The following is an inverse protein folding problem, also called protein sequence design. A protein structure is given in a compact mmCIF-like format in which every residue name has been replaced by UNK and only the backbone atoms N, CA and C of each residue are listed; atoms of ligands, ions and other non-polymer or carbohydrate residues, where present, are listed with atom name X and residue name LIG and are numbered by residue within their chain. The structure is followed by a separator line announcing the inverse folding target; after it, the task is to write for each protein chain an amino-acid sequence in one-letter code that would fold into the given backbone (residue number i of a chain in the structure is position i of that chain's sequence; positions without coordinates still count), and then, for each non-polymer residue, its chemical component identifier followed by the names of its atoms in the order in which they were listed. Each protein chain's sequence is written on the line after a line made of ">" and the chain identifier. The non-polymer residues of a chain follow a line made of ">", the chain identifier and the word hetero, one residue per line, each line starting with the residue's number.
data_IF_230543593784
#
_entry.id   IF_230543593784
#
_cell.length_a   1.000
_cell.length_b   1.000
_cell.length_c   1.000
_cell.angle_alpha   90.00
_cell.angle_beta   90.00
_cell.angle_gamma   90.00
#
_symmetry.space_group_name_H-M   'P 1'
#
loop_
_entity.id
_entity.type
_entity.pdbx_description
1 polymer ?
#
# COMPACT_ATOMS: atom_id res chain seq x y z
N UNK A 1 -70.29 32.83 -17.97
CA UNK A 1 -69.43 30.95 -18.06
C UNK A 1 -68.37 31.11 -19.30
N UNK A 2 -67.15 30.97 -18.73
CA UNK A 2 -66.10 31.30 -19.46
C UNK A 2 -64.43 31.00 -19.09
N UNK A 3 -64.72 31.07 -17.55
CA UNK A 3 -63.34 31.06 -17.01
C UNK A 3 -62.84 29.85 -16.15
N UNK A 4 -63.70 28.61 -16.38
CA UNK A 4 -63.20 27.01 -15.48
C UNK A 4 -62.19 26.40 -16.72
N UNK A 5 -62.09 26.71 -17.70
CA UNK A 5 -61.58 25.55 -18.58
C UNK A 5 -60.30 26.23 -18.62
N UNK A 6 -59.91 27.34 -18.60
CA UNK A 6 -58.59 27.95 -18.44
C UNK A 6 -57.95 27.57 -17.29
N UNK A 7 -58.15 27.63 -16.42
CA UNK A 7 -57.69 27.16 -15.28
C UNK A 7 -56.94 25.93 -14.39
N UNK A 8 -57.88 24.78 -15.38
CA UNK A 8 -57.50 23.49 -15.41
C UNK A 8 -56.26 23.49 -16.63
N UNK A 9 -56.49 24.20 -17.09
CA UNK A 9 -55.11 24.01 -18.63
C UNK A 9 -54.09 24.13 -17.86
N UNK A 10 -54.22 25.32 -17.29
CA UNK A 10 -53.19 25.91 -16.68
C UNK A 10 -51.99 25.43 -15.65
N UNK A 11 -53.37 24.47 -14.35
CA UNK A 11 -52.76 23.98 -13.70
C UNK A 11 -52.10 22.05 -14.48
N UNK A 12 -52.64 21.94 -15.05
CA UNK A 12 -52.41 20.72 -16.06
C UNK A 12 -50.60 21.01 -16.84
N UNK A 13 -50.47 22.13 -17.27
CA UNK A 13 -49.29 22.75 -17.88
C UNK A 13 -48.10 23.22 -16.58
N UNK A 14 -48.68 23.77 -15.71
CA UNK A 14 -47.80 23.95 -14.62
C UNK A 14 -47.29 22.39 -13.77
N UNK A 15 -48.10 21.50 -13.84
CA UNK A 15 -47.91 19.94 -13.47
C UNK A 15 -46.83 19.36 -14.11
N UNK A 16 -47.15 19.27 -15.50
CA UNK A 16 -46.60 18.69 -16.40
C UNK A 16 -45.50 19.44 -16.79
N UNK A 17 -44.96 21.02 -16.29
CA UNK A 17 -43.67 21.33 -16.14
C UNK A 17 -42.85 21.53 -15.40
N UNK A 18 -43.47 21.10 -14.07
CA UNK A 18 -42.72 20.69 -13.13
C UNK A 18 -42.43 19.52 -13.10
N UNK A 19 -43.13 18.19 -13.37
CA UNK A 19 -42.61 16.80 -13.86
C UNK A 19 -41.01 17.00 -14.85
N UNK A 20 -41.44 17.83 -15.67
CA UNK A 20 -40.47 18.18 -16.86
C UNK A 20 -39.06 18.69 -16.25
N UNK A 21 -39.17 19.62 -15.22
CA UNK A 21 -38.50 20.46 -14.64
C UNK A 21 -37.81 19.34 -13.23
N UNK A 22 -38.39 18.19 -12.98
CA UNK A 22 -37.90 17.10 -11.90
C UNK A 22 -36.85 16.24 -12.53
N UNK A 23 -37.00 15.99 -13.83
CA UNK A 23 -36.63 15.49 -14.50
C UNK A 23 -35.53 16.11 -15.90
N UNK A 24 -35.24 17.33 -15.52
CA UNK A 24 -34.51 18.34 -16.29
C UNK A 24 -33.04 18.55 -15.28
N UNK A 25 -33.54 18.22 -13.79
CA UNK A 25 -32.28 18.18 -12.88
C UNK A 25 -31.37 17.19 -12.78
N UNK A 26 -30.57 17.00 -13.55
CA UNK A 26 -29.40 15.95 -13.81
C UNK A 26 -28.79 15.66 -12.25
N UNK A 27 -29.17 14.54 -12.26
CA UNK A 27 -28.19 14.15 -10.48
C UNK A 27 -27.45 14.07 -10.75
N UNK A 28 -26.81 14.94 -9.85
CA UNK A 28 -25.08 15.29 -10.43
C UNK A 28 -24.47 13.74 -9.38
N UNK A 29 -23.86 13.01 -10.57
CA UNK A 29 -23.63 11.84 -9.85
C UNK A 29 -21.69 12.24 -9.41
N UNK A 30 -21.67 11.66 -8.05
CA UNK A 30 -19.99 12.00 -7.56
C UNK A 30 -19.37 10.67 -7.79
N UNK A 31 -18.03 11.07 -8.28
CA UNK A 31 -17.11 9.66 -8.13
C UNK A 31 -17.08 9.05 -7.16
N UNK A 32 -17.45 7.56 -6.69
CA UNK A 32 -17.39 6.86 -5.29
C UNK A 32 -15.93 6.07 -5.82
N UNK A 33 -15.39 5.74 -4.89
CA UNK A 33 -13.62 4.74 -5.49
C UNK A 33 -14.19 3.80 -4.89
N UNK A 34 -14.57 2.67 -5.65
CA UNK A 34 -14.82 1.19 -4.98
C UNK A 34 -13.67 0.35 -4.79
N UNK A 35 -13.48 -0.89 -4.13
CA UNK A 35 -12.66 -2.19 -4.71
C UNK A 35 -12.79 -3.49 -4.22
N UNK A 36 -12.42 -3.76 -5.21
CA UNK A 36 -12.72 -5.38 -4.92
C UNK A 36 -11.33 -6.07 -5.07
N UNK A 37 -11.59 -8.10 -5.24
CA UNK A 37 -10.09 -8.41 -5.56
C UNK A 37 -10.22 -8.96 -7.01
N UNK A 38 -9.08 -9.41 -7.35
CA UNK A 38 -8.92 -10.04 -8.22
C UNK A 38 -8.06 -11.28 -8.38
N UNK A 39 -7.86 -12.57 -9.26
CA UNK A 39 -7.01 -13.58 -9.45
C UNK A 39 -6.08 -12.84 -10.19
N UNK A 40 -4.28 -13.88 -10.68
CA UNK A 40 -3.93 -13.80 -11.56
C UNK A 40 -4.08 -13.17 -12.79
N UNK A 41 -4.70 -13.79 -13.29
CA UNK A 41 -5.71 -14.00 -14.42
C UNK A 41 -6.79 -12.95 -14.65
N UNK A 42 -6.45 -11.76 -13.42
CA UNK A 42 -7.58 -10.49 -13.61
C UNK A 42 -9.27 -11.43 -13.74
N UNK A 43 -9.62 -12.36 -13.11
CA UNK A 43 -10.91 -12.39 -13.01
C UNK A 43 -11.40 -11.81 -11.83
N UNK A 44 -12.48 -11.47 -11.26
CA UNK A 44 -13.10 -10.38 -10.15
C UNK A 44 -13.16 -11.90 -9.24
N UNK A 45 -12.83 -12.12 -8.29
CA UNK A 45 -12.78 -12.93 -7.13
C UNK A 45 -14.05 -11.93 -5.99
N UNK A 46 -13.68 -10.83 -5.67
CA UNK A 46 -14.65 -9.76 -5.18
C UNK A 46 -14.95 -9.10 -6.13
N UNK A 47 -16.14 -8.56 -6.68
CA UNK A 47 -16.79 -7.39 -7.60
C UNK A 47 -16.65 -6.15 -6.60
N UNK A 48 -15.94 -4.95 -7.00
CA UNK A 48 -16.01 -3.43 -6.84
C UNK A 48 -17.44 -3.24 -5.69
N UNK A 49 -16.71 -3.39 -4.35
CA UNK A 49 -18.12 -2.79 -3.45
C UNK A 49 -17.35 -2.61 -1.99
N UNK A 50 -16.31 -2.51 -1.76
CA UNK A 50 -16.16 -2.03 -0.39
C UNK A 50 -15.35 -0.50 -0.74
N UNK A 51 -15.65 0.27 0.22
CA UNK A 51 -14.95 1.55 0.08
C UNK A 51 -13.29 1.61 0.48
N UNK A 52 -12.73 0.60 0.86
CA UNK A 52 -11.41 0.32 0.70
C UNK A 52 -11.00 -1.36 0.70
N UNK A 53 -10.28 -1.64 0.30
CA UNK A 53 -9.42 -3.10 0.69
C UNK A 53 -8.00 -2.97 0.68
N UNK A 54 -7.48 -3.46 1.31
CA UNK A 54 -5.76 -3.60 1.29
C UNK A 54 -5.54 -5.26 1.16
N UNK A 55 -3.94 -4.70 0.94
CA UNK A 55 -3.57 -6.10 0.61
C UNK A 55 -3.44 -7.03 1.72
N UNK A 56 -4.08 -8.60 1.62
CA UNK A 56 -4.19 -9.30 2.46
C UNK A 56 -2.88 -10.43 2.22
N UNK A 57 -2.51 -11.06 3.17
CA UNK A 57 -2.09 -12.03 3.31
C UNK A 57 -2.76 -13.22 4.46
N UNK A 58 -2.32 -14.12 4.07
CA UNK A 58 -3.38 -15.91 4.61
C UNK A 58 -4.84 -16.01 4.66
N UNK A 59 -4.85 -15.36 3.12
CA UNK A 59 -6.72 -15.66 2.44
C UNK A 59 -7.20 -14.98 3.69
N UNK A 60 -6.96 -13.49 4.37
CA UNK A 60 -7.94 -12.19 4.93
C UNK A 60 -7.19 -11.16 4.33
N UNK A 61 -7.85 -10.26 3.97
CA UNK A 61 -8.36 -9.07 3.22
C UNK A 61 -8.49 -7.79 4.27
N UNK A 62 -7.79 -7.03 4.70
CA UNK A 62 -8.12 -5.78 5.34
C UNK A 62 -8.87 -5.04 5.05
N UNK A 63 -10.67 -4.67 4.93
CA UNK A 63 -11.72 -4.48 3.90
C UNK A 63 -12.45 -3.54 4.85
N UNK A 64 -12.66 -1.93 4.55
CA UNK A 64 -13.56 -0.86 4.94
C UNK A 64 -15.14 -1.00 4.53
N UNK A 65 -15.58 -0.43 5.49
CA UNK A 65 -17.22 -0.20 4.69
C UNK A 65 -17.37 1.15 6.11
N UNK A 66 -18.63 1.39 5.10
CA UNK A 66 -18.84 3.10 5.12
C UNK A 66 -18.03 3.98 4.66
N UNK A 67 -18.42 5.92 4.75
CA UNK A 67 -18.70 6.85 4.39
C UNK A 67 -17.74 7.78 5.06
N UNK A 68 -17.05 8.25 4.82
CA UNK A 68 -16.69 9.78 5.68
C UNK A 68 -15.73 9.17 7.20
N UNK A 69 -16.04 10.16 8.46
CA UNK A 69 -15.83 9.56 9.35
C UNK A 69 -16.05 8.16 10.26
N UNK A 70 -17.26 7.97 9.30
CA UNK A 70 -18.15 6.79 10.05
C UNK A 70 -17.43 5.12 9.71
N UNK A 71 -16.82 5.39 8.74
CA UNK A 71 -15.88 4.07 8.21
C UNK A 71 -15.08 3.45 9.22
N UNK A 72 -15.14 2.32 9.23
CA UNK A 72 -14.43 1.05 9.78
C UNK A 72 -13.60 0.17 9.20
N UNK A 73 -12.41 -0.50 9.62
CA UNK A 73 -12.08 -1.40 9.23
C UNK A 73 -12.40 -3.09 10.09
N UNK A 74 -12.54 -3.99 9.42
CA UNK A 74 -13.07 -5.41 9.54
C UNK A 74 -11.91 -6.39 8.43
N UNK A 75 -12.12 -7.07 8.42
CA UNK A 75 -11.74 -8.60 7.57
C UNK A 75 -12.34 -9.33 6.59
N UNK A 76 -12.38 -9.25 5.19
CA UNK A 76 -12.99 -10.67 4.62
C UNK A 76 -12.23 -11.90 4.01
N UNK A 77 -12.73 -12.46 3.90
CA UNK A 77 -12.09 -13.56 2.80
C UNK A 77 -11.57 -13.35 1.68
N UNK A 78 -11.06 -14.44 0.99
CA UNK A 78 -10.68 -14.30 -0.52
C UNK A 78 -12.01 -14.18 -1.55
N UNK A 79 -13.57 -14.67 -1.22
CA UNK A 79 -14.50 -14.77 -1.48
C UNK A 79 -15.43 -13.48 -1.13
N UNK A 80 -14.97 -12.63 -0.63
CA UNK A 80 -15.61 -11.51 0.01
C UNK A 80 -16.42 -11.40 1.42
N UNK A 81 -16.34 -12.64 1.48
CA UNK A 81 -17.24 -13.15 3.11
C UNK A 81 -16.41 -12.13 4.32
N UNK A 82 -17.34 -11.50 5.22
CA UNK A 82 -16.85 -10.76 6.14
C UNK A 82 -16.38 -11.37 7.25
N UNK A 83 -15.16 -11.66 7.81
CA UNK A 83 -14.95 -12.71 8.55
C UNK A 83 -14.41 -12.15 10.13
N UNK A 84 -13.93 -10.86 10.22
CA UNK A 84 -13.96 -9.99 11.29
C UNK A 84 -14.88 -8.18 10.78
N UNK A 85 -15.65 -8.32 11.64
CA UNK A 85 -16.82 -7.53 11.36
C UNK A 85 -16.03 -5.75 11.08
N UNK A 86 -16.11 -5.00 10.64
CA UNK A 86 -15.32 -3.65 10.32
C UNK A 86 -16.41 -3.16 12.27
N UNK A 87 -15.11 -2.73 12.48
CA UNK A 87 -15.17 -2.55 13.93
C UNK A 87 -13.21 -1.40 14.49
N UNK A 88 -12.59 -1.38 13.93
CA UNK A 88 -11.35 -1.20 13.91
C UNK A 88 -11.29 0.41 13.14
N UNK A 89 -9.94 1.35 13.68
CA UNK A 89 -10.26 2.71 13.12
C UNK A 89 -9.20 2.56 11.96
N UNK A 90 -8.26 1.67 11.79
CA UNK A 90 -6.93 1.48 11.12
C UNK A 90 -7.08 -0.38 10.82
N UNK A 91 -7.01 -1.10 9.89
CA UNK A 91 -6.13 -2.48 10.14
C UNK A 91 -5.01 -2.73 9.45
N UNK A 92 -4.08 -3.48 9.37
CA UNK A 92 -2.81 -3.93 8.55
C UNK A 92 -3.24 -5.31 8.35
N UNK A 93 -2.17 -5.93 7.72
CA UNK A 93 -2.87 -7.43 6.92
C UNK A 93 -2.47 -8.15 7.99
N UNK A 94 -2.96 -9.58 8.00
CA UNK A 94 -2.09 -10.79 9.05
C UNK A 94 -0.97 -11.38 8.06
N UNK A 95 0.04 -11.60 9.08
CA UNK A 95 1.24 -11.88 8.72
C UNK A 95 1.84 -13.03 10.24
N UNK A 96 2.46 -14.03 10.31
CA UNK A 96 1.90 -15.28 10.81
C UNK A 96 1.52 -15.53 12.09
N UNK A 97 0.04 -15.31 11.42
CA UNK A 97 -1.18 -15.41 12.13
C UNK A 97 -1.99 -15.02 13.61
N UNK A 98 -0.97 -13.20 12.99
CA UNK A 98 -1.71 -11.59 13.56
C UNK A 98 -1.49 -10.94 13.07
N UNK A 99 -2.77 -10.11 13.39
CA UNK A 99 -2.59 -8.56 12.40
C UNK A 99 -2.50 -7.42 13.53
N UNK A 100 -1.65 -6.60 13.47
CA UNK A 100 -1.98 -4.98 13.91
C UNK A 100 -3.26 -4.40 13.48
N UNK A 101 -3.92 -4.36 14.85
CA UNK A 101 -5.56 -3.42 14.52
C UNK A 101 -5.27 -1.88 15.40
N UNK A 102 -6.19 -0.85 14.69
CA UNK A 102 -6.07 0.55 15.72
C UNK A 102 -7.66 0.27 15.98
N UNK A 103 -7.41 0.58 17.74
CA UNK A 103 -9.08 0.57 18.23
C UNK A 103 -9.30 2.07 18.08
N UNK A 104 -10.80 2.26 18.15
CA UNK A 104 -11.46 3.33 18.34
C UNK A 104 -12.03 4.26 20.66
N UNK A 105 -11.24 3.57 21.40
CA UNK A 105 -10.60 4.32 22.33
C UNK A 105 -10.13 5.26 22.36
N UNK A 106 -10.25 6.12 23.83
CA UNK A 106 -9.78 7.05 24.11
C UNK A 106 -8.52 7.01 23.99
N UNK A 107 -7.31 5.84 23.54
CA UNK A 107 -6.11 6.13 23.42
C UNK A 107 -5.59 5.81 22.34
N UNK A 108 -6.57 5.19 21.10
CA UNK A 108 -6.24 5.54 19.53
C UNK A 108 -5.03 4.25 19.48
N UNK A 109 -4.71 3.64 20.50
CA UNK A 109 -3.37 2.63 20.49
C UNK A 109 -3.69 1.51 19.41
N UNK A 110 -2.83 0.98 18.46
CA UNK A 110 -2.32 -0.01 17.98
C UNK A 110 -2.17 -1.37 19.19
N UNK A 111 -3.31 -2.44 18.76
CA UNK A 111 -3.10 -3.86 19.44
C UNK A 111 -3.30 -5.27 18.95
N UNK A 112 -2.61 -6.24 18.73
CA UNK A 112 -2.68 -7.63 17.96
C UNK A 112 -3.63 -8.50 18.14
N UNK A 113 -4.37 -8.96 16.95
CA UNK A 113 -5.46 -9.60 16.91
C UNK A 113 -5.14 -10.85 16.65
N UNK A 114 -5.70 -11.85 16.52
CA UNK A 114 -5.85 -13.46 16.34
C UNK A 114 -6.86 -13.73 15.21
N UNK A 115 -6.39 -14.54 14.07
CA UNK A 115 -7.44 -14.89 13.12
C UNK A 115 -9.57 -15.08 13.85
N UNK A 116 -9.32 -15.34 14.68
CA UNK A 116 -10.44 -15.29 15.49
C UNK A 116 -11.04 -13.57 16.24
N UNK A 117 -10.18 -12.58 15.85
CA UNK A 117 -10.33 -11.38 16.66
C UNK A 117 -10.67 -11.55 17.92
N UNK A 118 -9.36 -12.46 18.90
CA UNK A 118 -8.90 -12.03 19.99
C UNK A 118 -7.73 -11.36 20.30
N UNK A 119 -7.94 -10.38 21.14
CA UNK A 119 -6.38 -9.93 21.68
C UNK A 119 -5.73 -10.79 22.28
N UNK A 120 -3.98 -10.81 21.62
CA UNK A 120 -3.45 -12.10 21.63
C UNK A 120 -2.07 -11.41 23.42
N UNK A 121 -2.07 -10.41 23.88
CA UNK A 121 -1.35 -9.77 24.40
C UNK A 121 -1.66 -8.53 25.03
N UNK A 122 -1.74 -7.93 26.26
CA UNK A 122 -2.38 -6.78 26.59
C UNK A 122 -1.66 -5.55 26.18
N UNK A 123 -0.02 -5.66 25.88
CA UNK A 123 0.71 -4.49 25.63
C UNK A 123 0.47 -4.03 23.99
N UNK A 124 0.38 -2.32 24.08
CA UNK A 124 -0.32 -1.72 23.15
C UNK A 124 0.80 -0.35 22.61
N UNK A 125 0.72 -0.66 21.88
CA UNK A 125 1.39 0.61 20.85
C UNK A 125 1.30 1.48 20.02
N UNK A 126 1.89 2.68 19.71
CA UNK A 126 1.39 4.41 19.09
C UNK A 126 0.86 3.27 17.44
N UNK A 127 2.39 2.65 17.33
CA UNK A 127 2.00 1.78 15.79
C UNK A 127 2.72 0.73 15.91
N UNK A 128 2.17 -0.05 15.04
CA UNK A 128 2.25 -1.72 14.81
C UNK A 128 2.45 -2.11 13.43
N UNK A 129 3.58 -2.57 13.17
CA UNK A 129 3.96 -3.05 11.91
C UNK A 129 3.60 -4.97 11.95
N UNK A 130 3.34 -6.00 10.33
CA UNK A 130 2.59 -6.76 10.66
C UNK A 130 4.36 -7.90 11.21
N UNK A 131 3.68 -9.21 11.98
CA UNK A 131 5.30 -9.67 11.87
C UNK A 131 5.76 -10.03 10.70
N UNK A 132 7.19 -10.15 10.72
CA UNK A 132 8.18 -10.62 9.76
C UNK A 132 9.10 -10.96 10.42
N UNK A 133 8.93 -12.23 9.68
CA UNK A 133 10.46 -13.36 10.70
C UNK A 133 10.68 -13.65 11.74
N UNK A 134 9.52 -13.75 12.72
CA UNK A 134 9.05 -13.77 13.89
C UNK A 134 8.87 -12.58 15.00
N UNK A 135 9.04 -11.61 14.44
CA UNK A 135 9.28 -10.07 14.72
C UNK A 135 8.77 -9.16 14.22
N UNK A 136 7.55 -8.51 14.84
CA UNK A 136 6.68 -7.38 14.90
C UNK A 136 7.45 -5.72 15.01
N UNK A 137 7.98 -4.96 14.56
CA UNK A 137 8.59 -2.98 14.44
C UNK A 137 6.93 -2.97 15.29
N UNK A 138 7.63 -1.77 16.50
CA UNK A 138 5.97 -1.18 17.03
C UNK A 138 7.07 -0.11 17.60
N UNK A 139 6.00 1.10 17.82
CA UNK A 139 6.42 2.50 18.26
C UNK A 139 5.72 2.27 19.79
N UNK A 140 6.51 2.59 20.36
CA UNK A 140 6.20 2.51 21.99
C UNK A 140 5.04 3.75 22.30
N UNK A 141 4.44 3.40 23.01
CA UNK A 141 3.43 4.51 23.59
C UNK A 141 3.49 4.57 24.90
N UNK A 142 4.74 4.03 25.45
CA UNK A 142 5.03 3.87 27.15
C UNK A 142 5.60 6.33 27.49
N UNK A 143 5.03 6.47 28.29
CA UNK A 143 5.28 7.87 28.91
C UNK A 143 6.67 7.99 29.41
N UNK A 144 7.49 7.69 28.82
CA UNK A 144 9.34 7.67 29.46
C UNK A 144 10.06 7.79 28.32
N UNK A 145 11.43 7.78 28.09
CA UNK A 145 12.79 8.26 27.07
C UNK A 145 12.19 7.11 26.17
N UNK A 146 11.46 5.92 26.25
CA UNK A 146 11.29 5.35 24.93
C UNK A 146 10.01 5.91 23.91
N UNK A 147 9.40 6.84 24.43
CA UNK A 147 7.79 7.21 23.87
C UNK A 147 8.55 7.89 22.20
N UNK A 148 7.52 7.18 21.48
CA UNK A 148 7.73 7.47 19.58
C UNK A 148 8.74 6.70 19.29
N UNK A 149 9.73 6.31 20.12
CA UNK A 149 10.82 5.66 19.84
C UNK A 149 10.45 4.11 19.30
N UNK A 150 10.93 3.30 18.10
CA UNK A 150 10.54 2.14 17.33
C UNK A 150 11.34 0.91 17.83
N UNK A 151 10.70 -0.11 18.18
CA UNK A 151 11.32 -1.30 18.75
C UNK A 151 10.99 -2.65 18.17
N UNK A 152 11.22 -3.81 18.44
CA UNK A 152 10.63 -4.91 18.26
C UNK A 152 10.19 -6.37 19.29
N UNK A 153 9.30 -6.44 18.77
CA UNK A 153 8.49 -7.43 19.81
C UNK A 153 8.52 -8.90 19.59
N UNK A 154 8.37 -10.00 19.95
CA UNK A 154 8.17 -11.59 19.92
C UNK A 154 6.58 -11.57 19.84
N UNK A 155 5.94 -12.89 19.42
CA UNK A 155 4.51 -12.99 19.67
C UNK A 155 3.99 -13.26 20.66
N UNK A 156 4.64 -13.00 21.72
CA UNK A 156 4.63 -13.28 22.94
C UNK A 156 4.20 -11.48 23.34
N UNK A 157 4.91 -10.46 23.10
CA UNK A 157 4.49 -9.20 22.58
C UNK A 157 5.64 -8.57 23.79
N UNK A 158 6.27 -9.53 23.96
CA UNK A 158 7.44 -8.88 24.87
C UNK A 158 8.91 -8.14 24.01
N UNK A 159 9.58 -7.00 24.15
CA UNK A 159 10.04 -6.57 23.34
C UNK A 159 11.82 -7.79 23.18
N UNK A 160 12.04 -7.89 21.95
CA UNK A 160 13.51 -8.71 21.72
C UNK A 160 14.27 -7.60 21.43
N UNK A 161 14.47 -6.36 20.67
CA UNK A 161 14.96 -5.11 21.01
C UNK A 161 14.21 -3.90 21.59
N UNK A 162 14.57 -3.86 22.16
CA UNK A 162 13.93 -2.13 23.17
C UNK A 162 13.83 -1.27 22.49
N UNK A 163 13.15 -0.11 22.22
CA UNK A 163 12.34 0.79 21.84
C UNK A 163 13.17 2.16 21.72
N UNK A 164 14.38 2.09 20.59
CA UNK A 164 15.93 3.34 20.63
C UNK A 164 15.67 3.69 19.42
N UNK A 165 15.17 3.38 18.44
CA UNK A 165 15.39 4.41 16.97
C UNK A 165 14.06 5.28 16.70
N UNK A 166 14.78 5.92 16.01
CA UNK A 166 13.50 7.33 15.76
C UNK A 166 12.50 6.65 14.47
N UNK A 167 12.89 5.94 13.39
CA UNK A 167 12.26 5.08 12.56
C UNK A 167 13.19 3.52 12.12
N UNK A 168 12.30 2.62 12.15
CA UNK A 168 12.47 1.36 12.19
C UNK A 168 11.12 0.79 10.91
N UNK A 169 12.22 -0.20 10.08
CA UNK A 169 11.28 -1.33 9.38
C UNK A 169 10.91 -2.93 9.58
N UNK A 170 10.24 -3.53 9.20
CA UNK A 170 9.81 -4.81 9.47
C UNK A 170 11.29 -5.46 8.66
N UNK A 171 11.73 -6.75 9.40
CA UNK A 171 12.44 -7.42 9.24
C UNK A 171 12.40 -7.84 8.08
N UNK A 172 13.15 -8.21 6.97
CA UNK A 172 13.54 -8.98 5.38
C UNK A 172 15.05 -9.55 5.36
N UNK A 173 14.95 -10.81 5.23
CA UNK A 173 16.07 -11.48 5.08
C UNK A 173 17.14 -11.06 6.27
N UNK A 174 16.94 -11.54 7.60
CA UNK A 174 17.52 -10.98 8.67
C UNK A 174 17.71 -9.92 8.72
N UNK A 175 17.66 -8.51 7.82
CA UNK A 175 17.82 -7.50 8.28
C UNK A 175 16.82 -6.38 8.59
N UNK A 176 16.23 -5.31 9.13
CA UNK A 176 15.86 -4.56 9.08
C UNK A 176 16.49 -3.09 8.93
N UNK A 177 15.86 -2.09 8.13
CA UNK A 177 15.80 -1.13 8.01
C UNK A 177 15.56 0.04 9.46
N UNK A 178 16.71 0.70 9.49
CA UNK A 178 16.55 2.01 10.78
C UNK A 178 17.04 2.98 9.97
N UNK A 179 16.28 4.30 10.77
CA UNK A 179 16.87 5.24 10.84
C UNK A 179 17.04 6.37 11.66
N UNK A 180 18.38 6.75 11.59
CA UNK A 180 18.88 7.60 12.64
C UNK A 180 19.26 8.96 12.07
N UNK A 181 18.86 10.17 13.15
CA UNK A 181 18.32 11.43 12.53
C UNK A 181 16.95 11.58 12.42
N UNK A 182 16.82 13.28 12.48
CA UNK A 182 15.24 13.86 12.80
C UNK A 182 14.84 14.23 11.36
N UNK A 183 13.55 13.90 10.69
CA UNK A 183 13.10 14.62 9.32
C UNK A 183 14.23 13.76 8.33
N UNK A 184 13.81 14.98 7.30
CA UNK A 184 14.25 14.57 6.31
C UNK A 184 16.06 14.41 5.90
N UNK A 185 16.66 14.82 7.37
CA UNK A 185 17.95 14.70 7.11
C UNK A 185 18.11 13.04 7.53
N UNK A 186 17.56 12.43 8.20
CA UNK A 186 17.88 10.97 9.39
C UNK A 186 18.50 10.30 8.09
N UNK A 187 19.46 9.71 8.65
CA UNK A 187 20.32 8.01 7.70
C UNK A 187 19.70 6.79 7.93
N UNK A 188 19.57 6.10 6.60
CA UNK A 188 19.27 4.93 7.25
C UNK A 188 19.98 3.75 6.93
N UNK A 189 20.07 3.11 7.93
CA UNK A 189 21.14 1.70 7.81
C UNK A 189 20.54 0.42 7.83
N UNK A 190 21.38 -0.31 8.77
CA UNK A 190 20.83 -1.47 8.57
C UNK A 190 20.70 -2.55 10.32
N UNK A 191 20.54 -3.07 10.81
CA UNK A 191 20.70 -4.18 11.98
C UNK A 191 19.93 -5.48 11.54
N UNK A 192 20.33 -6.33 12.20
CA UNK A 192 20.25 -7.68 12.54
C UNK A 192 19.21 -7.62 13.65
N UNK A 193 18.98 -9.28 13.94
CA UNK A 193 17.64 -9.43 14.78
C UNK A 193 18.02 -9.85 16.59
N UNK A 194 19.24 -9.49 17.10
CA UNK A 194 19.80 -8.70 18.20
C UNK A 194 19.73 -7.03 18.02
N UNK A 195 19.35 -6.50 17.18
CA UNK A 195 19.63 -4.81 17.36
C UNK A 195 21.34 -5.04 17.02
N UNK A 196 22.04 -5.25 16.77
CA UNK A 196 23.84 -5.05 16.01
C UNK A 196 23.34 -4.38 14.40
N UNK A 197 23.96 -2.88 14.68
CA UNK A 197 24.47 -2.34 13.10
C UNK A 197 25.12 -3.68 12.60
N UNK A 198 24.34 -4.11 11.47
CA UNK A 198 25.51 -4.24 10.56
C UNK A 198 25.79 -3.37 9.31
N UNK A 199 25.06 -2.82 8.61
CA UNK A 199 25.36 -1.53 7.80
C UNK A 199 25.17 -0.05 8.53
N UNK A 200 25.88 0.57 8.99
CA UNK A 200 26.49 2.37 8.95
C UNK A 200 24.86 3.12 8.49
N UNK A 201 24.47 3.48 9.42
CA UNK A 201 23.30 5.03 8.61
C UNK A 201 24.22 5.63 7.72
N UNK A 202 24.08 5.55 6.51
CA UNK A 202 25.32 6.22 5.35
C UNK A 202 23.89 6.82 4.34
N UNK A 203 22.80 6.27 4.34
CA UNK A 203 22.09 6.53 2.85
C UNK A 203 20.70 7.40 3.31
N UNK A 204 20.41 8.18 2.29
CA UNK A 204 19.23 8.94 2.48
C UNK A 204 18.02 8.23 2.24
N UNK A 205 17.89 7.19 1.66
CA UNK A 205 16.91 5.93 1.69
C UNK A 205 17.54 4.98 1.30
N UNK A 206 16.94 4.03 1.78
CA UNK A 206 16.41 2.20 1.98
C UNK A 206 15.31 1.73 1.87
N UNK A 207 15.76 0.62 0.94
CA UNK A 207 14.83 -0.41 0.63
C UNK A 207 14.75 -1.75 1.93
N UNK A 208 13.68 -2.70 1.76
CA UNK A 208 13.86 -3.78 2.26
C UNK A 208 14.89 -4.68 1.21
N UNK A 209 15.47 -5.46 2.17
CA UNK A 209 16.54 -6.60 1.79
C UNK A 209 15.44 -7.57 0.90
N UNK A 210 15.48 -7.82 -0.81
CA UNK A 210 15.06 -8.99 -1.35
C UNK A 210 15.77 -10.07 -2.08
N UNK A 211 16.22 -10.85 -2.20
CA UNK A 211 16.68 -11.70 -3.55
C UNK A 211 18.48 -11.29 -3.20
N UNK A 212 18.53 -11.02 -1.50
CA UNK A 212 20.31 -10.65 -1.25
C UNK A 212 20.44 -9.01 -1.58
N UNK A 213 19.45 -8.45 -2.10
CA UNK A 213 19.43 -7.04 -2.33
C UNK A 213 18.65 -5.79 -1.73
N UNK A 214 19.24 -4.62 -1.46
CA UNK A 214 18.23 -3.78 -0.94
C UNK A 214 18.28 -2.49 -1.56
N UNK A 215 17.45 -1.92 -2.35
CA UNK A 215 17.19 -0.32 -3.01
C UNK A 215 18.10 0.47 -2.06
N UNK A 216 18.88 1.22 -2.63
CA UNK A 216 19.46 2.64 -1.91
C UNK A 216 19.79 3.89 -2.23
N UNK A 217 19.64 4.94 -1.92
CA UNK A 217 19.41 6.14 -2.88
C UNK A 217 20.63 7.05 -1.43
N UNK A 218 21.47 8.34 -1.96
CA UNK A 218 22.89 9.15 -1.10
C UNK A 218 21.70 10.46 -1.01
N UNK A 219 20.94 11.08 -1.52
CA UNK A 219 20.25 12.28 -2.00
C UNK A 219 19.00 11.98 -1.56
N UNK A 220 18.19 13.29 -0.84
CA UNK A 220 16.57 13.29 -0.74
C UNK A 220 16.27 13.82 -2.25
N UNK A 221 16.82 14.32 -3.12
CA UNK A 221 17.25 14.97 -4.48
C UNK A 221 16.51 13.63 -5.50
N UNK A 222 14.96 13.63 -6.37
CA UNK A 222 14.46 12.79 -6.90
C UNK A 222 15.28 13.30 -8.32
N UNK A 223 15.73 13.98 -8.94
CA UNK A 223 16.41 14.37 -10.06
C UNK A 223 17.86 14.13 -9.83
N UNK A 224 18.20 13.56 -8.63
CA UNK A 224 19.84 12.93 -8.72
C UNK A 224 19.74 11.40 -8.99
N UNK A 225 20.82 11.20 -10.19
CA UNK A 225 20.99 9.90 -10.33
C UNK A 225 22.26 9.22 -9.48
N UNK A 226 21.32 8.92 -8.03
CA UNK A 226 22.47 8.15 -7.05
C UNK A 226 21.86 7.12 -6.41
N UNK A 227 20.43 6.76 -7.03
CA UNK A 227 20.32 5.18 -6.51
C UNK A 227 20.51 3.69 -7.60
N UNK A 228 20.59 2.48 -6.63
CA UNK A 228 21.36 2.00 -6.81
C UNK A 228 20.77 0.55 -6.07
N UNK A 229 21.66 -0.20 -5.85
CA UNK A 229 21.77 -1.67 -4.90
C UNK A 229 22.73 -1.88 -4.20
N UNK A 230 22.80 -2.46 -2.68
CA UNK A 230 23.82 -2.83 -1.98
C UNK A 230 23.20 -4.28 -1.55
N UNK A 231 24.61 -5.52 -1.19
CA UNK A 231 24.21 -6.72 -1.03
C UNK A 231 23.95 -6.37 0.87
N UNK A 232 23.74 -7.75 1.62
CA UNK A 232 23.47 -7.34 2.86
C UNK A 232 24.99 -7.40 4.08
N UNK A 233 26.23 -6.99 2.97
CA UNK A 233 27.53 -5.94 3.93
C UNK A 233 27.29 -4.85 3.57
N UNK A 234 26.64 -4.03 2.71
CA UNK A 234 26.06 -2.68 2.65
C UNK A 234 27.62 -2.50 1.42
N UNK A 235 27.66 -3.13 0.94
CA UNK A 235 28.86 -2.94 -0.63
C UNK A 235 27.91 -2.45 -1.66
N UNK A 236 28.07 -1.48 -2.59
CA UNK A 236 27.17 -1.57 -3.69
C UNK A 236 27.37 -2.53 -4.57
N UNK A 237 26.60 -3.09 -5.48
CA UNK A 237 26.01 -3.88 -6.21
C UNK A 237 26.18 -3.94 -7.59
N UNK A 238 24.93 -2.69 -7.61
CA UNK A 238 24.68 -2.53 -8.53
C UNK A 238 24.51 -0.57 -8.59
N UNK A 239 25.23 -0.27 -9.18
CA UNK A 239 25.80 1.10 -9.33
C UNK A 239 24.31 2.15 -9.31
N UNK A 240 25.12 3.21 -8.65
CA UNK A 240 24.04 4.35 -7.79
C UNK A 240 23.77 5.02 -9.59
N UNK A 241 23.27 4.67 -10.46
CA UNK A 241 23.26 5.17 -11.56
C UNK A 241 21.38 5.69 -12.09
N UNK A 242 20.65 5.11 -11.33
CA UNK A 242 19.11 5.26 -11.86
C UNK A 242 18.47 6.59 -10.65
N UNK A 243 17.56 7.56 -10.92
CA UNK A 243 16.54 8.44 -10.80
C UNK A 243 16.19 8.05 -9.23
N UNK A 244 15.98 6.49 -9.62
CA UNK A 244 14.89 5.79 -8.65
C UNK A 244 14.82 4.35 -8.99
N UNK A 245 14.66 3.69 -8.01
CA UNK A 245 14.81 2.02 -7.84
C UNK A 245 13.52 1.33 -6.82
N UNK A 246 13.19 0.05 -6.76
CA UNK A 246 12.17 -0.32 -5.84
C UNK A 246 13.10 -1.68 -5.56
N UNK A 247 11.99 -2.85 -4.67
CA UNK A 247 12.68 -4.08 -4.56
C UNK A 247 12.73 -5.02 -5.76
N UNK A 248 13.95 -5.99 -5.53
CA UNK A 248 14.12 -6.67 -6.69
C UNK A 248 13.08 -7.71 -6.10
N UNK A 249 12.12 -8.54 -6.98
CA UNK A 249 10.98 -9.46 -6.78
C UNK A 249 10.94 -10.07 -8.15
N UNK A 250 10.58 -11.79 -8.70
CA UNK A 250 10.70 -12.53 -9.03
C UNK A 250 11.54 -12.33 -10.32
N UNK A 251 13.13 -12.24 -9.81
CA UNK A 251 14.37 -11.81 -10.44
C UNK A 251 14.41 -10.21 -11.02
N UNK A 252 13.77 -9.61 -11.35
CA UNK A 252 13.60 -8.41 -11.52
C UNK A 252 13.25 -6.94 -10.44
N UNK A 253 13.46 -5.79 -11.00
CA UNK A 253 12.79 -4.73 -9.94
C UNK A 253 12.90 -3.45 -11.00
N UNK A 254 11.73 -2.61 -10.66
CA UNK A 254 11.87 -1.46 -11.70
C UNK A 254 12.68 -0.15 -11.08
N UNK A 255 12.89 -0.09 -12.34
CA UNK A 255 14.28 1.45 -12.15
C UNK A 255 13.67 2.51 -13.29
N UNK A 256 13.87 4.06 -12.43
CA UNK A 256 13.39 5.02 -13.31
C UNK A 256 14.48 5.26 -13.82
N UNK A 257 14.95 5.79 -15.38
CA UNK A 257 15.83 6.00 -15.93
C UNK A 257 15.58 6.86 -17.34
N UNK A 258 16.90 7.94 -17.73
CA UNK A 258 16.53 8.38 -18.92
C UNK A 258 17.78 9.23 -19.49
N UNK A 259 17.81 10.17 -20.48
CA UNK A 259 18.79 11.16 -20.59
C UNK A 259 18.56 12.01 -19.36
N UNK A 260 17.27 12.62 -19.00
CA UNK A 260 16.82 13.43 -18.29
C UNK A 260 15.57 12.98 -17.06
N UNK A 261 16.04 13.43 -16.01
CA UNK A 261 15.14 13.42 -15.57
C UNK A 261 13.84 13.65 -15.46
N UNK A 262 13.21 14.91 -16.55
CA UNK A 262 11.63 14.83 -17.20
C UNK A 262 11.45 14.20 -17.72
N UNK A 263 11.96 13.42 -18.79
CA UNK A 263 12.15 12.15 -19.51
C UNK A 263 12.31 10.84 -19.11
N UNK A 264 12.97 10.83 -17.57
CA UNK A 264 12.76 9.80 -17.57
C UNK A 264 11.60 8.69 -17.48
N UNK A 265 11.73 7.35 -17.55
CA UNK A 265 10.90 6.44 -17.12
C UNK A 265 11.31 5.16 -16.60
N UNK A 266 10.00 4.22 -16.20
CA UNK A 266 10.31 2.86 -14.69
C UNK A 266 10.91 1.48 -16.30
N UNK A 267 11.70 1.25 -16.16
CA UNK A 267 12.00 -0.04 -17.46
C UNK A 267 12.21 -0.91 -15.56
N UNK A 268 12.69 -2.07 -16.23
CA UNK A 268 12.87 -2.97 -15.38
C UNK A 268 14.37 -3.74 -15.64
N UNK A 269 15.47 -3.99 -14.41
CA UNK A 269 16.94 -4.52 -14.47
C UNK A 269 16.53 -5.85 -13.87
N UNK A 270 17.33 -7.03 -14.48
CA UNK A 270 17.62 -8.32 -13.59
C UNK A 270 18.86 -7.94 -12.47
N UNK A 271 19.14 -8.70 -11.59
CA UNK A 271 19.83 -9.03 -10.70
C UNK A 271 21.45 -8.65 -11.06
N UNK A 272 21.72 -8.59 -12.22
CA UNK A 272 22.61 -8.23 -13.18
C UNK A 272 23.07 -7.17 -13.62
N UNK A 273 21.85 -6.23 -13.36
CA UNK A 273 21.85 -4.61 -14.00
C UNK A 273 21.40 -4.97 -15.49
N UNK A 274 21.42 -5.71 -16.20
CA UNK A 274 20.44 -5.77 -17.65
C UNK A 274 19.54 -5.49 -17.54
N UNK A 275 19.04 -4.37 -18.50
CA UNK A 275 17.84 -3.90 -18.96
C UNK A 275 16.90 -5.30 -19.67
N UNK A 276 16.24 -5.19 -19.01
CA UNK A 276 14.99 -6.69 -19.45
C UNK A 276 14.05 -6.15 -20.08
N UNK A 277 13.32 -4.88 -19.70
CA UNK A 277 12.31 -4.33 -20.10
C UNK A 277 12.72 -3.09 -19.90
N UNK A 278 12.61 -2.00 -21.17
CA UNK A 278 13.06 -0.80 -21.40
C UNK A 278 12.66 -0.15 -20.92
N UNK A 279 12.63 1.35 -20.43
CA UNK A 279 11.98 2.24 -19.79
C UNK A 279 11.08 2.73 -20.83
N UNK A 280 9.40 2.64 -20.18
CA UNK A 280 8.34 3.13 -20.53
C UNK A 280 7.24 3.14 -20.37
N UNK A 281 7.51 2.87 -18.53
CA UNK A 281 6.20 3.09 -17.61
C UNK A 281 6.19 4.71 -16.97
N UNK A 282 5.32 5.43 -16.85
CA UNK A 282 5.40 6.48 -15.63
C UNK A 282 4.99 6.27 -14.65
N UNK A 283 4.66 4.89 -14.45
CA UNK A 283 4.62 4.06 -12.97
C UNK A 283 4.99 2.51 -12.92
N UNK A 284 5.86 2.14 -11.56
CA UNK A 284 5.78 0.62 -12.12
C UNK A 284 5.95 -0.18 -10.40
N UNK A 285 5.26 -0.66 -10.38
CA UNK A 285 5.18 -1.69 -8.65
C UNK A 285 6.28 -2.67 -9.15
N UNK A 286 7.39 -3.19 -8.32
CA UNK A 286 8.10 -4.56 -8.21
C UNK A 286 6.81 -5.99 -9.04
N UNK A 287 7.41 -6.63 -9.19
CA UNK A 287 6.74 -7.96 -9.46
C UNK A 287 6.23 -8.75 -8.14
N UNK A 288 5.37 -9.63 -8.12
CA UNK A 288 4.92 -10.27 -7.86
C UNK A 288 3.90 -11.42 -8.30
N UNK A 289 4.17 -12.70 -8.30
CA UNK A 289 3.83 -14.04 -8.38
C UNK A 289 3.68 -13.70 -10.31
N UNK A 290 4.73 -13.01 -10.85
CA UNK A 290 5.31 -12.88 -11.89
C UNK A 290 4.10 -12.07 -13.22
N UNK A 291 3.85 -11.08 -12.01
CA UNK A 291 2.52 -9.99 -12.35
C UNK A 291 3.43 -8.35 -11.76
N UNK A 292 3.79 -7.41 -12.57
CA UNK A 292 3.47 -6.48 -11.49
C UNK A 292 2.69 -5.21 -12.51
N UNK A 293 1.96 -4.31 -11.65
CA UNK A 293 0.99 -2.83 -12.11
C UNK A 293 1.80 -2.26 -12.52
N UNK A 294 1.66 -1.31 -13.50
CA UNK A 294 2.15 -0.36 -14.43
C UNK A 294 1.22 0.22 -14.77
N UNK A 295 1.75 1.53 -15.22
CA UNK A 295 0.80 3.05 -15.64
C UNK A 295 1.49 4.02 -16.54
N UNK A 296 1.08 3.90 -17.73
CA UNK A 296 1.58 4.44 -19.03
C UNK A 296 1.75 5.85 -18.88
N UNK A 297 1.51 6.57 -18.37
CA UNK A 297 0.99 7.96 -18.19
C UNK A 297 0.79 9.01 -17.09
N UNK A 298 0.75 9.87 -16.67
CA UNK A 298 0.76 10.90 -15.62
C UNK A 298 -0.91 11.59 -15.36
N UNK A 299 -1.66 11.25 -16.49
CA UNK A 299 -2.57 11.27 -16.27
C UNK A 299 -3.79 10.52 -15.17
N UNK A 300 -4.74 11.37 -14.53
CA UNK A 300 -5.68 10.51 -13.73
C UNK A 300 -6.43 9.22 -14.39
N UNK A 301 -6.77 9.44 -15.41
CA UNK A 301 -8.06 8.64 -16.43
C UNK A 301 -6.69 7.44 -17.05
N UNK A 302 -5.75 7.80 -16.62
CA UNK A 302 -4.35 6.62 -17.27
C UNK A 302 -4.44 4.95 -16.09
N UNK A 303 -5.40 4.41 -16.47
CA UNK A 303 -5.58 3.22 -15.37
C UNK A 303 -4.69 2.72 -14.77
N UNK A 304 -4.06 1.63 -13.98
CA UNK A 304 -3.29 0.76 -14.01
C UNK A 304 -3.32 -0.51 -14.32
N UNK A 305 -2.54 -1.22 -15.60
CA UNK A 305 -2.77 -2.46 -15.80
C UNK A 305 -1.43 -3.44 -15.57
N UNK A 306 -1.85 -4.74 -15.75
CA UNK A 306 -0.88 -5.90 -15.26
C UNK A 306 0.19 -5.96 -16.39
N UNK A 307 1.28 -6.63 -16.55
CA UNK A 307 2.36 -7.45 -17.08
C UNK A 307 3.42 -8.14 -16.77
N UNK A 308 3.51 -9.43 -17.32
CA UNK A 308 4.45 -10.31 -17.16
C UNK A 308 5.89 -9.96 -16.82
N UNK A 309 6.67 -10.67 -16.84
CA UNK A 309 8.43 -10.93 -16.63
C UNK A 309 9.06 -10.29 -17.88
N UNK A 310 8.19 -10.56 -18.94
CA UNK A 310 8.54 -10.17 -20.46
C UNK A 310 8.13 -8.77 -20.61
N UNK A 311 7.22 -8.28 -19.67
CA UNK A 311 7.03 -6.91 -20.53
C UNK A 311 5.76 -6.63 -21.22
N UNK A 312 4.82 -8.10 -21.53
CA UNK A 312 3.56 -7.95 -22.21
C UNK A 312 2.59 -7.89 -20.91
N UNK A 313 1.78 -7.22 -21.60
CA UNK A 313 0.62 -6.65 -21.19
C UNK A 313 -0.47 -8.32 -21.09
N UNK A 314 -0.45 -8.26 -19.86
CA UNK A 314 -2.07 -9.50 -18.58
C UNK A 314 -2.78 -8.94 -19.08
N UNK A 315 -3.26 -8.32 -18.07
CA UNK A 315 -4.64 -7.22 -17.24
C UNK A 315 -4.42 -6.28 -17.82
N UNK A 316 -5.47 -6.12 -19.00
CA UNK A 316 -5.84 -5.39 -19.57
C UNK A 316 -6.83 -4.51 -19.09
N UNK A 317 -6.71 -3.91 -17.83
CA UNK A 317 -7.94 -3.21 -17.54
C UNK A 317 -7.92 -1.89 -16.99
N UNK A 318 -8.47 -0.83 -17.00
CA UNK A 318 -8.03 0.60 -16.71
C UNK A 318 -8.58 0.65 -15.12
N UNK A 319 -7.69 -0.16 -14.11
CA UNK A 319 -7.94 0.23 -13.14
C UNK A 319 -7.59 1.55 -12.20
N UNK A 320 -8.18 2.50 -11.38
CA UNK A 320 -7.78 3.10 -10.86
C UNK A 320 -7.08 3.37 -9.52
N UNK A 321 -6.48 2.15 -9.04
CA UNK A 321 -5.66 1.69 -8.40
C UNK A 321 -5.07 0.53 -8.66
N UNK A 322 -4.24 -0.14 -8.39
CA UNK A 322 -3.61 -1.28 -8.42
C UNK A 322 -2.31 -2.17 -7.30
N UNK A 323 -2.49 -2.99 -6.99
CA UNK A 323 -1.50 -3.51 -6.03
C UNK A 323 -0.96 -4.42 -6.40
N UNK A 324 0.51 -5.16 -5.53
CA UNK A 324 0.98 -6.23 -6.26
C UNK A 324 0.12 -7.51 -5.23
N UNK A 325 0.49 -8.29 -6.33
CA UNK A 325 -0.14 -9.50 -5.71
C UNK A 325 0.57 -10.69 -4.63
N UNK A 326 -0.71 -10.67 -3.55
CA UNK A 326 -0.20 -11.91 -2.72
C UNK A 326 -1.01 -12.57 -2.25
N UNK A 327 -0.38 -13.95 -2.16
CA UNK A 327 -1.40 -15.68 -2.29
C UNK A 327 -2.05 -15.43 -3.69
N UNK A 328 -1.94 -15.06 -4.46
CA UNK A 328 -3.39 -14.80 -5.90
C UNK A 328 -3.80 -14.12 -5.99
N UNK A 329 -3.72 -13.53 -5.11
CA UNK A 329 -4.78 -12.22 -4.79
C UNK A 329 -4.25 -10.29 -5.21
N UNK A 330 -5.23 -9.81 -5.97
CA UNK A 330 -4.80 -8.50 -5.85
C UNK A 330 -5.79 -7.33 -5.49
N UNK A 331 -5.89 -6.65 -4.61
CA UNK A 331 -6.90 -5.42 -4.63
C UNK A 331 -6.57 -4.68 -5.80
N UNK A 332 -7.47 -4.08 -6.38
CA UNK A 332 -7.87 -3.41 -7.53
C UNK A 332 -8.97 -1.97 -7.21
N UNK A 333 -9.18 -0.96 -7.23
CA UNK A 333 -9.80 0.33 -7.49
C UNK A 333 -10.34 0.26 -8.73
N UNK A 334 -11.94 1.02 -8.49
CA UNK A 334 -12.54 0.97 -10.17
C UNK A 334 -13.11 2.27 -9.30
N UNK A 335 -13.62 3.08 -10.05
CA UNK A 335 -14.69 4.70 -9.76
C UNK A 335 -16.01 4.51 -10.40
N UNK A 336 -16.83 4.52 -9.73
CA UNK A 336 -18.61 4.11 -9.77
C UNK A 336 -19.12 6.03 -10.15
N UNK A 337 -19.74 6.62 -10.68
CA UNK A 337 -20.56 7.49 -10.77
C UNK A 337 -21.58 7.23 -10.44
N UNK A 338 -21.96 7.85 -8.69
CA UNK A 338 -23.27 7.12 -8.15
C UNK A 338 -24.42 8.47 -8.10
#
# INVERSE_FOLDING_TARGET
>A
MKSGSHLKILLIVVILLSLMLLNSCGVVKFPVYVYGLIDTEGNYLVQPEFTGIKIGKEGLYPVRQGFNEYYKWGFCDRNGNIVIEPQYKDASMFSEGLAPVQVYDNSGLWIFIDKENNKVFEKEFKYALPFSEGLACVQSAARDASYNLWGYIDKTGEYVIEPQFQIAASFSEGLAKIQTGSGSAGLCGYIDKTGEIIIEPQFSYAGLFSGGLASVKLSMDQETNDAGYIDRQGNIVIPLIYYNTSTFSDGLAPVLAGDTFKDALYGYINIRNEMVIKPKYYMAYSFSEGLAAVKTDQYENSGWMYIDTEGKLVIKNDYSSASSFIDGVAPVGMVEYR
#
